data_IF_241283908376
#
_entry.id   IF_241283908376
#
_cell.length_a   1.000
_cell.length_b   1.000
_cell.length_c   1.000
_cell.angle_alpha   90.00
_cell.angle_beta   90.00
_cell.angle_gamma   90.00
#
_symmetry.space_group_name_H-M   'P 1'
#
loop_
_entity.id
_entity.type
_entity.pdbx_description
1 polymer ?
#
# COMPACT_ATOMS: atom_id res chain seq x y z
N UNK A 1 19.86 -0.60 -0.18
CA UNK A 1 19.11 -0.12 0.69
C UNK A 1 17.42 0.09 -0.48
N UNK A 2 16.75 -0.39 0.13
CA UNK A 2 15.00 -0.21 -0.71
C UNK A 2 14.30 0.71 -0.75
N UNK A 3 14.63 1.55 0.23
CA UNK A 3 14.15 3.19 0.02
C UNK A 3 15.21 3.97 0.62
N UNK A 4 15.65 5.23 0.32
CA UNK A 4 15.90 6.46 0.65
C UNK A 4 15.43 7.23 2.42
N UNK A 5 16.30 7.60 3.13
CA UNK A 5 15.65 7.98 4.32
C UNK A 5 14.37 8.85 4.16
N UNK A 6 14.44 9.56 2.83
CA UNK A 6 13.55 10.61 2.57
C UNK A 6 12.10 9.62 2.47
N UNK A 7 11.78 9.26 1.55
CA UNK A 7 10.58 7.80 1.55
C UNK A 7 10.43 7.02 2.87
N UNK A 8 11.29 6.85 3.45
CA UNK A 8 10.82 6.25 4.83
C UNK A 8 9.93 7.37 6.21
N UNK A 9 11.01 8.43 6.09
CA UNK A 9 10.38 9.08 6.90
C UNK A 9 8.45 9.88 6.21
N UNK A 10 8.39 10.20 5.14
CA UNK A 10 7.10 10.11 4.84
C UNK A 10 6.39 9.23 5.17
N UNK A 11 6.29 7.97 5.10
CA UNK A 11 5.68 6.50 5.67
C UNK A 11 5.15 6.41 6.61
N UNK A 12 4.58 5.52 7.06
CA UNK A 12 4.20 5.35 8.42
C UNK A 12 4.49 3.88 8.30
N UNK A 13 5.15 3.39 9.04
CA UNK A 13 5.34 1.92 9.22
C UNK A 13 4.51 1.29 10.60
N UNK A 14 3.87 0.25 10.36
CA UNK A 14 3.82 -1.27 11.43
C UNK A 14 4.44 -1.14 12.02
N UNK A 15 4.27 -1.73 12.86
CA UNK A 15 4.78 -3.35 14.05
C UNK A 15 5.37 -3.95 13.49
N UNK A 16 4.91 -4.86 12.59
CA UNK A 16 5.32 -5.43 11.58
C UNK A 16 6.65 -4.89 10.53
N UNK A 17 6.82 -3.71 10.43
CA UNK A 17 7.77 -3.31 9.78
C UNK A 17 7.31 -3.07 8.40
N UNK A 18 5.74 -3.19 7.98
CA UNK A 18 5.23 -2.90 6.73
C UNK A 18 5.28 -1.40 6.99
N UNK A 19 5.07 -0.66 5.39
CA UNK A 19 5.38 0.93 5.23
C UNK A 19 3.83 1.06 4.37
N UNK A 20 3.28 2.38 4.61
CA UNK A 20 2.92 2.81 3.80
C UNK A 20 2.56 4.57 3.41
N UNK A 21 2.22 5.16 2.59
CA UNK A 21 2.55 6.25 2.93
C UNK A 21 1.42 7.43 2.01
N UNK A 22 0.68 8.33 2.54
CA UNK A 22 0.08 9.03 1.67
C UNK A 22 -0.19 9.16 -0.05
N UNK A 23 -1.12 9.40 -0.92
CA UNK A 23 -1.05 9.16 -1.88
C UNK A 23 -0.22 9.65 -2.80
N UNK A 24 -0.20 11.88 -2.83
CA UNK A 24 0.75 12.02 -3.21
C UNK A 24 2.44 11.68 -2.66
N UNK A 25 2.78 10.77 -1.61
CA UNK A 25 4.01 10.45 -1.60
C UNK A 25 4.32 9.34 -1.81
N UNK A 26 3.51 8.23 -2.14
CA UNK A 26 3.96 7.01 -2.68
C UNK A 26 4.45 6.77 -3.92
N UNK A 27 4.29 7.72 -5.00
CA UNK A 27 4.71 7.55 -6.08
C UNK A 27 6.73 7.82 -6.45
N UNK A 28 6.75 8.20 -5.18
CA UNK A 28 8.27 8.40 -5.06
C UNK A 28 9.18 7.26 -4.30
N UNK A 29 8.18 6.47 -3.55
CA UNK A 29 7.97 5.05 -3.32
C UNK A 29 8.27 4.68 -4.53
N UNK A 30 7.52 4.24 -5.04
CA UNK A 30 7.53 3.57 -6.44
C UNK A 30 8.66 3.55 -7.23
N UNK A 31 9.19 4.68 -7.53
CA UNK A 31 10.13 5.49 -8.54
C UNK A 31 11.28 4.66 -7.84
N UNK A 32 11.46 4.67 -6.19
CA UNK A 32 13.39 4.12 -5.26
C UNK A 32 12.72 2.31 -6.19
N UNK A 33 11.40 1.84 -5.71
CA UNK A 33 11.70 0.29 -6.12
C UNK A 33 12.01 0.53 -6.93
N UNK A 34 11.46 1.26 -8.37
CA UNK A 34 11.79 0.17 -9.72
C UNK A 34 13.25 0.99 -9.53
N UNK A 35 13.81 1.48 -9.77
CA UNK A 35 15.49 2.01 -9.72
C UNK A 35 16.18 1.08 -9.06
N UNK A 36 15.68 0.40 -7.88
CA UNK A 36 16.51 -0.44 -7.46
C UNK A 36 15.95 -1.81 -7.95
N UNK A 37 15.18 -1.91 -8.89
CA UNK A 37 15.02 -3.75 -9.69
C UNK A 37 14.30 -4.05 -8.57
N UNK A 38 12.96 -3.84 -8.01
CA UNK A 38 12.36 -4.03 -7.06
C UNK A 38 10.79 -4.59 -8.19
N UNK A 39 10.38 -5.11 -7.99
CA UNK A 39 8.40 -4.97 -8.99
C UNK A 39 7.70 -5.26 -8.16
N UNK A 40 6.74 -4.46 -8.17
CA UNK A 40 5.53 -4.10 -6.91
C UNK A 40 4.60 -5.31 -7.73
N UNK A 41 4.12 -6.26 -6.68
CA UNK A 41 3.52 -7.48 -7.02
C UNK A 41 2.00 -6.35 -6.46
N UNK A 42 1.51 -5.79 -5.73
CA UNK A 42 0.30 -5.03 -5.38
C UNK A 42 0.51 -4.25 -4.67
N UNK A 43 -0.42 -3.82 -3.95
CA UNK A 43 -1.04 -3.00 -2.59
C UNK A 43 -2.47 -3.10 -2.26
N UNK A 44 -2.61 -2.70 -1.29
CA UNK A 44 -3.85 -2.00 -0.35
C UNK A 44 -3.57 -0.98 0.20
N UNK A 45 -5.07 -0.42 0.19
CA UNK A 45 -5.39 0.74 0.78
C UNK A 45 -5.69 0.43 2.63
N UNK A 46 -4.65 1.35 3.54
CA UNK A 46 -5.01 1.43 4.41
C UNK A 46 -5.94 2.43 5.57
N UNK A 47 -6.52 2.58 5.96
CA UNK A 47 -7.09 3.58 7.23
C UNK A 47 -6.73 3.44 8.47
N UNK A 48 -5.73 4.75 8.85
CA UNK A 48 -4.88 5.16 10.08
C UNK A 48 -6.24 5.17 11.23
N UNK A 49 -5.99 4.72 11.87
CA UNK A 49 -7.15 5.04 13.30
C UNK A 49 -6.55 5.21 14.63
N UNK A 50 -7.21 6.18 15.53
CA UNK A 50 -7.20 5.99 16.76
C UNK A 50 -7.51 4.95 17.76
N UNK A 51 -7.16 4.25 18.41
CA UNK A 51 -7.63 3.11 19.17
C UNK A 51 -9.04 3.39 20.01
N UNK A 52 -8.47 5.06 21.04
CA UNK A 52 -10.04 5.22 21.28
C UNK A 52 -10.88 5.89 20.72
N UNK A 53 -10.86 5.59 19.09
CA UNK A 53 -11.58 6.23 18.57
C UNK A 53 -12.48 5.23 17.77
N UNK A 54 -12.05 4.01 18.10
CA UNK A 54 -12.15 2.92 17.20
C UNK A 54 -13.63 2.00 18.28
N UNK A 55 -14.73 2.22 17.54
CA UNK A 55 -15.99 1.82 17.78
C UNK A 55 -16.57 0.85 16.78
N UNK A 56 -15.38 0.43 16.12
CA UNK A 56 -16.06 -0.62 15.22
C UNK A 56 -15.69 -2.13 15.60
N UNK A 57 -16.50 -2.97 14.88
CA UNK A 57 -16.52 -4.46 14.73
C UNK A 57 -15.25 -5.28 14.03
N UNK A 58 -14.85 -4.38 13.36
CA UNK A 58 -14.06 -4.76 11.94
C UNK A 58 -12.38 -4.83 12.60
N UNK A 59 -11.99 -6.09 12.41
CA UNK A 59 -10.54 -6.49 13.58
C UNK A 59 -9.49 -5.51 13.14
N UNK A 60 -8.54 -5.08 13.70
CA UNK A 60 -7.57 -4.36 12.88
C UNK A 60 -6.40 -5.20 12.05
N UNK A 61 -5.58 -4.10 10.94
CA UNK A 61 -5.24 -5.56 9.98
C UNK A 61 -3.56 -5.45 10.75
N UNK A 62 -3.21 -4.05 11.45
CA UNK A 62 -2.06 -4.07 12.28
C UNK A 62 -1.99 -2.83 13.19
N UNK A 63 -0.96 -2.80 14.37
CA UNK A 63 -0.99 -1.48 14.95
C UNK A 63 0.19 -0.85 14.08
N UNK A 64 0.33 0.51 14.44
CA UNK A 64 1.59 1.29 14.10
C UNK A 64 1.81 1.59 15.69
N UNK A 65 1.86 1.87 16.66
CA UNK A 65 2.03 2.02 18.26
C UNK A 65 0.86 1.93 19.24
N UNK A 66 0.95 2.02 20.60
CA UNK A 66 -0.05 1.79 21.29
C UNK A 66 -1.16 2.48 21.35
N UNK A 67 -0.82 3.47 20.68
CA UNK A 67 -2.46 4.57 19.92
C UNK A 67 -3.34 4.02 18.84
N UNK A 68 -2.29 3.93 18.02
CA UNK A 68 -2.92 4.08 16.51
C UNK A 68 -2.86 2.56 16.00
N UNK A 69 -3.55 2.09 15.04
CA UNK A 69 -3.77 1.44 14.57
C UNK A 69 -4.26 1.39 13.05
N UNK A 70 -4.24 0.26 11.97
CA UNK A 70 -4.90 0.33 10.87
C UNK A 70 -5.58 -0.95 10.19
N UNK A 71 -6.47 -0.52 9.29
CA UNK A 71 -7.93 -1.09 9.09
C UNK A 71 -7.28 -1.39 7.65
N UNK A 72 -7.38 -3.24 7.11
CA UNK A 72 -7.62 -2.99 5.92
C UNK A 72 -8.75 -3.03 5.00
N UNK A 73 -10.19 -3.28 5.88
CA UNK A 73 -11.39 -3.37 5.48
C UNK A 73 -11.92 -2.11 6.21
N UNK A 74 -12.56 -0.95 5.28
CA UNK A 74 -12.61 0.24 5.58
C UNK A 74 -14.08 1.27 5.34
N UNK A 75 -14.97 1.38 5.47
CA UNK A 75 -16.49 1.76 6.40
C UNK A 75 -16.48 2.87 4.77
N UNK A 76 -17.12 2.78 3.91
CA UNK A 76 -17.46 3.58 2.84
C UNK A 76 -18.98 4.38 2.89
N UNK A 77 -18.97 5.56 2.49
CA UNK A 77 -20.05 6.66 2.52
C UNK A 77 -21.17 6.16 2.27
N UNK A 78 -21.54 4.74 1.37
CA UNK A 78 -22.66 4.04 0.76
C UNK A 78 -23.31 3.49 2.74
N UNK A 79 -22.49 3.27 3.59
CA UNK A 79 -22.64 2.16 4.67
C UNK A 79 -22.20 0.66 5.08
N UNK A 80 -21.39 0.13 3.80
CA UNK A 80 -20.87 -0.83 3.15
C UNK A 80 -19.28 -1.05 3.95
N UNK A 81 -18.82 -2.06 3.89
CA UNK A 81 -17.22 -2.20 4.16
C UNK A 81 -16.36 -2.91 2.90
N UNK A 82 -15.42 -1.89 2.70
CA UNK A 82 -14.89 -2.79 1.50
C UNK A 82 -13.39 -2.84 1.85
N UNK A 83 -12.57 -3.70 1.10
CA UNK A 83 -11.09 -3.80 0.69
C UNK A 83 -10.66 -2.93 -0.74
N UNK A 84 -9.40 -2.19 -0.22
CA UNK A 84 -9.21 -1.70 -1.48
C UNK A 84 -7.73 -1.94 -2.03
N UNK A 85 -7.73 -2.64 -3.13
CA UNK A 85 -6.47 -3.52 -3.18
C UNK A 85 -5.95 -3.41 -4.99
N UNK A 86 -5.31 -4.06 -4.85
CA UNK A 86 -4.63 -4.17 -6.71
C UNK A 86 -3.59 -5.15 -6.58
N UNK A 87 -3.65 -6.29 -7.52
CA UNK A 87 -2.37 -7.33 -7.31
C UNK A 87 -1.99 -6.73 -9.03
N UNK A 88 -0.84 -7.49 -8.95
CA UNK A 88 0.46 -7.62 -10.86
C UNK A 88 0.53 -8.92 -10.92
N UNK A 89 0.63 -9.16 -12.15
CA UNK A 89 1.01 -10.64 -12.72
C UNK A 89 2.55 -10.66 -13.65
N UNK A 90 3.39 -11.39 -13.10
CA UNK A 90 4.38 -11.65 -14.29
C UNK A 90 3.95 -12.75 -15.25
N UNK A 91 4.00 -12.40 -16.42
CA UNK A 91 3.82 -12.63 -17.68
C UNK A 91 4.83 -13.80 -18.31
N UNK A 92 4.93 -15.07 -18.70
CA UNK A 92 5.67 -16.46 -18.82
C UNK A 92 7.10 -15.58 -19.68
N UNK A 93 6.39 -15.18 -20.32
CA UNK A 93 7.38 -14.31 -21.45
C UNK A 93 8.67 -13.32 -21.34
N UNK A 94 7.79 -12.44 -20.56
CA UNK A 94 8.76 -11.43 -19.90
C UNK A 94 9.93 -11.30 -19.51
N UNK A 95 11.00 -10.41 -19.45
CA UNK A 95 12.25 -10.37 -18.13
C UNK A 95 11.98 -9.85 -17.06
N UNK A 96 12.65 -9.91 -16.31
CA UNK A 96 12.38 -9.05 -15.05
C UNK A 96 12.41 -7.68 -14.99
N UNK A 97 13.50 -7.45 -15.76
CA UNK A 97 13.24 -5.79 -16.44
C UNK A 97 12.04 -5.36 -16.78
N UNK A 98 11.47 -5.87 -17.86
CA UNK A 98 10.22 -5.84 -18.17
C UNK A 98 9.56 -6.02 -17.47
N UNK A 99 9.22 -6.93 -16.48
CA UNK A 99 8.48 -7.00 -15.15
C UNK A 99 7.99 -5.60 -14.29
N UNK A 100 9.63 -5.28 -14.23
CA UNK A 100 10.21 -4.09 -12.76
C UNK A 100 8.97 -2.85 -13.50
N UNK A 101 9.09 -2.98 -15.03
CA UNK A 101 8.55 -1.57 -15.18
C UNK A 101 7.55 -1.79 -15.61
N UNK A 102 6.31 -2.83 -15.66
CA UNK A 102 5.05 -2.89 -16.11
C UNK A 102 4.41 -2.97 -14.86
N UNK A 103 4.95 -3.51 -14.04
CA UNK A 103 4.06 -3.09 -12.27
C UNK A 103 4.52 -1.99 -11.62
N UNK A 104 5.49 -1.21 -12.01
CA UNK A 104 5.17 0.44 -11.52
C UNK A 104 4.49 1.21 -12.41
N UNK A 105 4.22 1.08 -14.01
CA UNK A 105 3.09 1.61 -14.45
C UNK A 105 1.73 1.30 -13.85
N UNK A 106 1.27 -0.25 -13.59
CA UNK A 106 0.59 -0.20 -13.08
C UNK A 106 0.36 -0.06 -11.42
N UNK A 107 1.12 -0.07 -11.01
CA UNK A 107 1.10 0.58 -9.37
C UNK A 107 0.29 2.05 -9.43
N UNK A 108 1.14 2.91 -10.64
CA UNK A 108 0.91 4.40 -10.65
C UNK A 108 -0.60 4.67 -11.08
N UNK A 109 -0.86 3.52 -12.12
CA UNK A 109 -1.85 3.56 -12.94
C UNK A 109 -3.59 3.52 -11.33
N UNK A 110 -3.48 2.49 -10.83
CA UNK A 110 -3.79 1.67 -9.67
C UNK A 110 -3.92 2.71 -8.82
N UNK A 111 -2.83 3.64 -8.61
CA UNK A 111 -3.47 4.49 -7.09
C UNK A 111 -4.05 5.73 -7.45
N UNK A 112 -4.05 6.00 -9.14
CA UNK A 112 -4.52 6.77 -9.41
C UNK A 112 -6.18 7.01 -9.64
N UNK A 113 -6.39 5.24 -10.38
CA UNK A 113 -8.02 5.11 -10.34
C UNK A 113 -8.27 5.04 -8.88
N UNK A 114 -7.85 4.33 -8.07
CA UNK A 114 -8.42 4.19 -6.66
C UNK A 114 -8.31 5.66 -6.05
N UNK A 115 -10.09 5.81 -6.40
CA UNK A 115 -10.63 7.38 -5.42
C UNK A 115 -11.34 7.17 -4.49
N UNK A 116 -10.56 6.04 -3.58
CA UNK A 116 -10.49 5.88 -2.37
C UNK A 116 -10.82 7.01 -1.09
N UNK A 117 -10.59 7.94 -1.00
CA UNK A 117 -10.55 8.75 0.21
C UNK A 117 -11.84 9.95 -0.59
N UNK A 118 -12.32 9.22 -1.77
CA UNK A 118 -13.94 10.41 -2.21
C UNK A 118 -14.98 8.84 -2.41
N UNK A 119 -14.48 7.49 -1.66
CA UNK A 119 -15.40 6.45 -1.27
C UNK A 119 -15.36 5.94 -0.15
N UNK A 120 -14.36 5.98 0.82
CA UNK A 120 -14.15 6.16 2.06
C UNK A 120 -15.50 6.88 3.13
N UNK A 121 -15.94 6.75 4.13
CA UNK A 121 -16.88 7.37 5.14
C UNK A 121 -15.86 8.50 5.74
N UNK A 122 -16.61 9.71 5.78
CA UNK A 122 -15.63 10.86 5.83
C UNK A 122 -14.78 11.09 7.21
N UNK A 123 -14.62 10.07 8.33
CA UNK A 123 -13.96 9.88 9.23
C UNK A 123 -12.62 9.88 8.68
N UNK A 124 -12.20 9.16 7.26
CA UNK A 124 -11.40 8.34 7.38
C UNK A 124 -10.34 9.13 6.20
N UNK A 125 -11.29 10.10 5.72
CA UNK A 125 -11.13 10.80 4.44
C UNK A 125 -9.29 11.59 4.41
N UNK A 126 -8.87 11.67 5.75
CA UNK A 126 -7.32 11.99 5.66
C UNK A 126 -6.81 11.16 6.67
N UNK A 127 -7.05 9.77 6.86
CA UNK A 127 -6.54 8.48 7.19
C UNK A 127 -6.26 7.54 6.34
N UNK A 128 -6.27 7.69 4.95
CA UNK A 128 -5.97 6.75 3.93
C UNK A 128 -4.34 7.06 3.92
N UNK A 129 -3.93 5.45 3.37
CA UNK A 129 -2.64 5.31 3.04
C UNK A 129 -2.44 3.92 2.27
N UNK A 130 -1.21 4.09 1.57
CA UNK A 130 -1.79 3.19 0.54
C UNK A 130 -0.01 1.84 0.93
N UNK A 131 -0.18 0.94 0.84
CA UNK A 131 0.85 0.08 1.10
C UNK A 131 1.33 -0.30 0.18
N UNK A 132 2.54 -0.71 -0.44
CA UNK A 132 3.02 -1.72 -1.49
C UNK A 132 3.23 -3.26 -1.02
N UNK A 133 3.18 -4.05 -1.93
CA UNK A 133 3.82 -5.41 -1.40
C UNK A 133 4.46 -5.57 -2.73
N UNK A 134 6.01 -6.11 -2.55
CA UNK A 134 7.08 -5.94 -3.49
C UNK A 134 8.13 -6.72 -3.36
N UNK A 135 9.04 -6.96 -4.44
CA UNK A 135 9.79 -8.07 -4.25
C UNK A 135 11.28 -7.52 -5.18
N UNK A 136 11.79 -8.71 -5.13
CA UNK A 136 13.34 -8.39 -5.92
C UNK A 136 13.82 -10.24 -6.88
N UNK A 137 14.29 -9.60 -7.43
CA UNK A 137 14.49 -10.91 -8.63
C UNK A 137 14.84 -12.31 -7.50
N UNK A 138 15.47 -12.09 -7.03
CA UNK A 138 15.97 -13.26 -6.43
C UNK A 138 15.12 -14.40 -5.24
N UNK A 139 14.56 -13.11 -4.25
CA UNK A 139 13.40 -13.89 -4.12
C UNK A 139 12.07 -14.15 -4.70
N UNK A 140 11.99 -13.89 -5.64
CA UNK A 140 10.82 -14.02 -6.59
C UNK A 140 10.95 -15.36 -6.91
N UNK A 141 12.31 -15.44 -7.84
CA UNK A 141 12.48 -17.05 -8.14
C UNK A 141 12.56 -17.97 -6.85
N UNK A 142 12.61 -17.88 -5.50
CA UNK A 142 12.82 -18.44 -4.65
C UNK A 142 10.73 -18.92 -3.42
N UNK A 143 10.01 -18.27 -4.49
CA UNK A 143 8.93 -18.25 -3.62
C UNK A 143 7.90 -19.08 -5.37
N UNK A 144 8.23 -19.63 -6.17
CA UNK A 144 7.77 -20.02 -6.72
C UNK A 144 8.34 -21.87 -6.76
#
# INVERSE_FOLDING_TARGET
MKFSVEVLNNGISSIAGELAWKREQIFKAIDELFENGFAILGGEVWALVEKSEYASNIPPLTSIDSEKMVLGVIDCKDGKTAVFGWETEKKPTETWAQYVLSTKIEAIRSVEELDVENEVAPKYKNQIYYHLVFVNEQKYKNSR
#
